data_IF_817120365500
#
_entry.id   IF_817120365500
#
_cell.length_a   1.000
_cell.length_b   1.000
_cell.length_c   1.000
_cell.angle_alpha   90.00
_cell.angle_beta   90.00
_cell.angle_gamma   90.00
#
_symmetry.space_group_name_H-M   'P 1'
#
loop_
_entity.id
_entity.type
_entity.pdbx_description
1 polymer ?
#
# COMPACT_ATOMS: atom_id res chain seq x y z
N UNK A 1 0.56 3.03 10.64
CA UNK A 1 1.87 3.36 10.95
C UNK A 1 2.84 4.22 10.29
N UNK A 2 3.48 3.68 9.25
CA UNK A 2 3.96 4.68 8.45
C UNK A 2 3.51 6.13 8.29
N UNK A 3 2.14 6.25 7.69
CA UNK A 3 1.68 7.58 7.94
C UNK A 3 1.85 8.45 8.59
N UNK A 4 1.30 7.96 10.23
CA UNK A 4 1.36 8.85 11.30
C UNK A 4 3.04 9.19 11.15
N UNK A 5 3.93 8.32 10.87
CA UNK A 5 5.52 8.82 11.12
C UNK A 5 5.69 9.92 10.17
N UNK A 6 5.25 9.48 9.39
CA UNK A 6 5.21 10.88 8.00
C UNK A 6 4.93 11.85 8.46
N UNK A 7 3.58 11.87 9.04
CA UNK A 7 2.61 13.32 9.44
C UNK A 7 3.81 13.78 10.62
N UNK A 8 4.52 13.36 11.65
CA UNK A 8 5.29 13.13 12.58
C UNK A 8 6.36 13.91 12.51
N UNK A 9 6.91 13.56 11.38
CA UNK A 9 7.89 14.17 10.42
C UNK A 9 7.82 15.31 9.65
N UNK A 10 6.38 15.93 9.24
CA UNK A 10 6.53 16.92 8.46
C UNK A 10 6.40 16.55 7.32
N UNK A 11 6.25 15.02 6.84
CA UNK A 11 6.08 15.14 5.23
C UNK A 11 5.29 16.44 4.31
N UNK A 12 5.80 17.05 3.68
CA UNK A 12 5.01 17.81 2.53
C UNK A 12 3.70 16.97 1.95
N UNK A 13 4.43 16.12 1.06
CA UNK A 13 3.19 15.50 0.40
C UNK A 13 4.24 13.86 0.14
N UNK A 14 3.32 12.96 -0.18
CA UNK A 14 3.52 11.63 -0.71
C UNK A 14 3.08 11.07 -2.18
N UNK A 15 3.61 10.70 -2.61
CA UNK A 15 3.00 10.07 -4.15
C UNK A 15 3.30 8.76 -4.36
N UNK A 16 2.31 7.64 -4.57
CA UNK A 16 2.15 6.16 -4.76
C UNK A 16 1.45 5.45 -5.30
N UNK A 17 1.57 3.84 -5.67
CA UNK A 17 1.37 3.60 -6.68
C UNK A 17 0.05 2.89 -6.41
N UNK A 18 -0.04 1.72 -5.86
CA UNK A 18 -1.49 1.08 -5.53
C UNK A 18 -1.88 1.47 -3.82
N UNK A 19 -3.15 1.12 -3.61
CA UNK A 19 -3.78 1.43 -2.24
C UNK A 19 -2.97 -0.31 -1.69
N UNK A 20 -3.08 0.22 -0.10
CA UNK A 20 -2.29 -0.84 1.03
C UNK A 20 -4.59 -1.62 1.37
N UNK A 21 -4.77 -1.85 1.10
CA UNK A 21 -5.96 -2.69 1.57
C UNK A 21 -6.08 -3.32 3.14
N UNK A 22 -4.90 -3.78 3.39
CA UNK A 22 -5.03 -4.21 5.34
C UNK A 22 -4.40 -2.97 5.59
N UNK A 23 -3.36 -2.08 5.48
CA UNK A 23 -3.03 -1.33 6.61
C UNK A 23 -2.58 0.27 5.64
N UNK A 24 -3.47 0.77 4.52
CA UNK A 24 -3.07 1.43 4.47
C UNK A 24 -3.60 3.41 5.58
N UNK A 25 -2.72 4.29 5.38
CA UNK A 25 -3.08 5.40 6.54
C UNK A 25 -3.60 6.07 5.55
N UNK A 26 -3.54 6.28 4.30
CA UNK A 26 -3.63 7.30 3.42
C UNK A 26 -4.86 6.94 2.42
N UNK A 27 -6.43 7.02 3.61
CA UNK A 27 -7.69 7.18 2.85
C UNK A 27 -7.81 5.37 2.32
N UNK A 28 -7.04 4.60 2.21
CA UNK A 28 -7.65 3.09 2.18
C UNK A 28 -7.67 1.96 2.90
N UNK A 29 -7.44 2.39 4.25
CA UNK A 29 -8.22 1.54 5.47
C UNK A 29 -8.73 2.70 6.13
N UNK A 30 -7.54 3.98 6.49
CA UNK A 30 -7.58 4.77 7.38
C UNK A 30 -7.01 5.88 6.66
N UNK A 31 -7.57 7.23 6.78
CA UNK A 31 -6.92 8.58 6.76
C UNK A 31 -6.46 9.33 7.72
N UNK A 32 -5.50 8.43 7.70
CA UNK A 32 -4.37 9.25 8.90
C UNK A 32 -3.59 10.24 8.32
N UNK A 33 -3.57 10.50 6.99
CA UNK A 33 -2.63 11.77 6.28
C UNK A 33 -3.30 12.72 6.49
N UNK A 34 -5.20 13.04 6.32
CA UNK A 34 -5.98 13.96 6.42
C UNK A 34 -6.75 13.81 7.43
N UNK A 35 -7.92 12.69 7.12
CA UNK A 35 -9.55 12.74 7.57
C UNK A 35 -9.25 12.53 9.32
N UNK A 36 -8.32 12.02 9.93
CA UNK A 36 -8.01 12.12 11.31
C UNK A 36 -7.33 13.14 11.57
N UNK A 37 -8.17 13.74 12.76
CA UNK A 37 -7.55 15.14 13.73
C UNK A 37 -6.52 14.75 14.35
N UNK A 38 -5.35 15.13 14.33
CA UNK A 38 -3.88 15.26 15.33
C UNK A 38 -3.73 16.29 16.12
N UNK A 39 -3.25 16.45 17.72
CA UNK A 39 -3.02 17.17 18.17
C UNK A 39 -2.18 18.17 18.00
N UNK A 40 -1.13 17.34 17.62
CA UNK A 40 0.21 18.27 17.19
C UNK A 40 0.65 18.39 15.59
N UNK A 41 0.29 17.67 14.69
CA UNK A 41 0.70 17.75 13.55
C UNK A 41 -0.14 17.90 12.23
N UNK A 42 0.46 18.41 11.48
CA UNK A 42 -0.91 19.05 10.33
C UNK A 42 -0.96 18.16 9.54
N UNK A 43 -1.72 17.96 8.56
CA UNK A 43 -2.12 16.88 7.64
C UNK A 43 -1.11 16.89 6.75
N UNK A 44 -0.90 15.93 5.68
CA UNK A 44 -0.30 15.97 4.31
C UNK A 44 -1.15 15.79 3.37
N UNK A 45 -0.87 15.91 2.07
CA UNK A 45 -1.17 15.79 0.95
C UNK A 45 -0.59 14.31 0.29
N UNK A 46 -1.90 13.22 -0.16
CA UNK A 46 -1.04 11.79 -0.68
C UNK A 46 -1.80 11.66 -1.94
N UNK A 47 -1.18 11.67 -2.82
CA UNK A 47 -1.68 11.38 -4.41
C UNK A 47 -1.24 9.63 -4.45
N UNK A 48 -2.19 9.23 -4.55
CA UNK A 48 -2.41 7.61 -5.10
C UNK A 48 -2.55 7.35 -6.78
N UNK A 49 -1.86 6.20 -7.21
CA UNK A 49 -2.30 5.73 -8.98
C UNK A 49 -0.95 5.65 -9.67
N UNK A 50 0.32 6.11 -8.98
CA UNK A 50 0.85 6.33 -9.97
C UNK A 50 1.94 4.84 -10.38
N UNK A 51 1.80 4.70 -11.56
CA UNK A 51 2.12 3.00 -11.64
C UNK A 51 1.07 2.57 -11.38
N UNK A 52 0.03 2.29 -10.73
CA UNK A 52 -0.55 1.27 -9.81
C UNK A 52 -0.65 0.06 -10.50
N UNK A 53 -0.75 -0.43 -11.47
CA UNK A 53 -1.03 -1.56 -11.93
C UNK A 53 0.38 -2.60 -12.09
N UNK A 54 1.63 -1.37 -12.04
CA UNK A 54 3.00 -2.17 -12.13
C UNK A 54 3.37 -2.53 -10.56
N UNK A 55 3.00 -1.38 -9.57
CA UNK A 55 2.71 -2.00 -8.54
C UNK A 55 1.91 -3.08 -7.50
N UNK A 56 0.87 -3.32 -8.28
CA UNK A 56 -0.15 -4.67 -7.74
C UNK A 56 0.54 -5.67 -8.45
N UNK A 57 0.86 -5.66 -9.76
CA UNK A 57 1.58 -6.66 -10.33
C UNK A 57 3.64 -7.46 -9.89
N UNK A 58 3.89 -6.36 -8.96
CA UNK A 58 5.03 -6.33 -8.40
C UNK A 58 4.78 -7.10 -6.81
N UNK A 59 3.46 -6.39 -6.36
CA UNK A 59 2.85 -7.64 -5.34
C UNK A 59 2.61 -8.53 -5.02
N UNK A 60 2.04 -8.90 -6.03
CA UNK A 60 1.52 -10.42 -6.69
C UNK A 60 2.82 -11.57 -7.02
N UNK A 61 3.55 -10.73 -7.84
CA UNK A 61 4.97 -11.35 -8.05
C UNK A 61 5.70 -12.10 -6.29
N UNK A 62 5.33 -11.14 -5.94
CA UNK A 62 6.19 -11.50 -4.42
C UNK A 62 5.41 -12.63 -3.98
N UNK A 63 4.04 -12.32 -3.79
CA UNK A 63 3.06 -13.44 -2.84
C UNK A 63 3.21 -14.73 -3.69
N UNK A 64 3.65 -14.87 -5.02
CA UNK A 64 3.91 -16.74 -5.83
C UNK A 64 5.19 -16.65 -5.62
N UNK A 65 6.25 -15.42 -5.10
CA UNK A 65 7.53 -16.02 -5.19
C UNK A 65 7.46 -17.01 -3.38
N UNK A 66 8.32 -17.78 -3.39
CA UNK A 66 8.94 -18.61 -2.36
C UNK A 66 10.07 -18.44 -1.78
N UNK A 67 9.83 -17.84 -0.34
CA UNK A 67 11.05 -17.34 0.56
C UNK A 67 11.70 -18.94 1.16
N UNK A 68 13.11 -18.58 0.36
CA UNK A 68 14.25 -19.83 0.80
C UNK A 68 14.52 -19.96 1.71
N UNK A 69 14.76 -18.85 2.99
CA UNK A 69 14.67 -17.94 4.04
C UNK A 69 13.59 -18.92 5.17
N UNK A 70 12.49 -19.37 4.61
CA UNK A 70 11.59 -19.42 5.32
C UNK A 70 11.59 -20.67 6.72
N UNK A 71 11.25 -20.53 7.59
CA UNK A 71 12.11 -22.16 8.93
C UNK A 71 11.03 -22.79 8.56
N UNK A 72 9.91 -22.70 8.02
CA UNK A 72 9.26 -24.13 7.54
C UNK A 72 8.71 -23.62 5.76
N UNK A 73 9.41 -23.96 5.50
CA UNK A 73 9.31 -24.06 3.73
C UNK A 73 7.63 -24.47 3.34
N UNK A 74 6.51 -23.57 2.68
CA UNK A 74 5.30 -23.69 2.46
C UNK A 74 5.90 -23.66 0.65
N UNK A 75 5.52 -24.57 -0.20
CA UNK A 75 4.87 -24.43 -1.43
C UNK A 75 4.39 -23.96 -1.53
N UNK A 76 4.37 -22.79 -2.66
CA UNK A 76 3.67 -22.25 -3.76
C UNK A 76 3.53 -22.83 -4.79
N UNK A 77 3.36 -24.11 -5.63
CA UNK A 77 3.73 -24.07 -6.63
C UNK A 77 2.42 -24.24 -7.40
N UNK A 78 1.41 -24.19 -6.51
CA UNK A 78 -0.11 -23.90 -7.68
C UNK A 78 -0.77 -22.50 -7.76
N UNK A 79 0.61 -21.69 -7.60
CA UNK A 79 -0.12 -20.12 -7.94
C UNK A 79 0.25 -19.12 -8.93
N UNK A 80 -0.78 -19.40 -9.52
CA UNK A 80 -0.69 -18.59 -10.55
C UNK A 80 -0.76 -17.52 -10.27
N UNK A 81 0.25 -16.68 -11.34
CA UNK A 81 0.08 -14.73 -11.67
C UNK A 81 -1.32 -14.30 -12.28
N UNK A 82 -2.06 -14.00 -11.06
CA UNK A 82 -3.27 -12.91 -12.07
C UNK A 82 -2.87 -11.60 -12.72
N UNK A 83 -3.03 -11.45 -13.84
CA UNK A 83 -2.20 -9.97 -14.58
C UNK A 83 -3.38 -8.99 -14.62
N UNK A 84 -4.79 -9.80 -14.71
CA UNK A 84 -5.54 -8.86 -14.63
C UNK A 84 -5.97 -7.75 -13.23
N UNK A 85 -6.17 -6.53 -13.93
CA UNK A 85 -6.38 -5.49 -12.47
C UNK A 85 -7.80 -4.77 -12.86
N UNK A 86 -8.73 -4.55 -11.93
CA UNK A 86 -9.76 -4.15 -12.07
C UNK A 86 -9.67 -2.82 -12.27
N UNK A 87 -10.46 -2.09 -13.12
CA UNK A 87 -10.71 -0.07 -12.83
C UNK A 87 -10.50 0.42 -11.69
N UNK A 88 -10.20 1.45 -11.31
CA UNK A 88 -10.27 1.86 -10.11
C UNK A 88 -11.76 2.55 -10.07
N UNK A 89 -12.53 1.98 -9.42
CA UNK A 89 -13.67 2.61 -8.97
C UNK A 89 -13.55 3.70 -8.35
N UNK A 90 -14.93 4.52 -9.39
CA UNK A 90 -14.84 5.94 -9.11
C UNK A 90 -15.82 5.86 -7.58
N UNK A 91 -15.20 6.64 -6.55
CA UNK A 91 -16.12 6.54 -5.39
C UNK A 91 -16.99 7.96 -5.67
#
# INVERSE_FOLDING_TARGET
MCASALRQLGIKEVFYGCGNDRFGGCGSVLGVNEELPHPDHPSYKATSGFCREEAILILRRFYITENTNAPKPKSKANRTLKTEIAPISSG
#
